data_IF_667949021795
#
_entry.id   IF_667949021795
#
_cell.length_a   1.000
_cell.length_b   1.000
_cell.length_c   1.000
_cell.angle_alpha   90.00
_cell.angle_beta   90.00
_cell.angle_gamma   90.00
#
_symmetry.space_group_name_H-M   'P 1'
#
loop_
_entity.id
_entity.type
_entity.pdbx_description
1 polymer ?
#
# COMPACT_ATOMS: atom_id res chain seq x y z
N UNK A 1 -6.71 35.08 9.81
CA UNK A 1 -5.40 33.90 10.31
C UNK A 1 -5.34 32.98 11.23
N UNK A 2 -5.89 31.67 10.54
CA UNK A 2 -6.74 30.74 11.19
C UNK A 2 -6.08 29.35 10.54
N UNK A 3 -6.10 29.45 9.71
CA UNK A 3 -6.74 28.33 8.73
C UNK A 3 -5.50 27.14 8.62
N UNK A 4 -3.92 27.73 9.03
CA UNK A 4 -2.77 26.97 8.86
C UNK A 4 -2.78 25.56 10.10
N UNK A 5 -2.89 26.27 11.28
CA UNK A 5 -2.94 25.31 12.64
C UNK A 5 -3.61 23.91 12.15
N UNK A 6 -5.11 24.12 11.46
CA UNK A 6 -6.00 22.88 11.14
C UNK A 6 -5.63 21.95 10.02
N UNK A 7 -4.15 22.42 9.17
CA UNK A 7 -3.89 21.50 8.50
C UNK A 7 -2.55 20.77 8.95
N UNK A 8 -1.72 21.37 9.89
CA UNK A 8 -0.55 20.35 10.88
C UNK A 8 -1.34 19.93 11.82
N UNK A 9 -2.55 20.01 12.66
CA UNK A 9 -2.77 18.99 13.09
C UNK A 9 -3.27 17.37 12.36
N UNK A 10 -4.12 17.81 11.39
CA UNK A 10 -4.66 16.69 10.45
C UNK A 10 -3.77 15.91 9.80
N UNK A 11 -2.45 16.67 9.38
CA UNK A 11 -1.76 16.46 8.78
C UNK A 11 -0.55 15.02 9.63
N UNK A 12 -0.39 15.54 11.08
CA UNK A 12 0.36 15.21 12.45
C UNK A 12 -1.02 13.82 12.63
N UNK A 13 -2.25 13.97 12.69
CA UNK A 13 -3.08 12.83 12.40
C UNK A 13 -3.06 11.64 11.64
N UNK A 14 -2.95 12.26 10.20
CA UNK A 14 -2.88 11.50 9.13
C UNK A 14 -1.50 10.26 8.94
N UNK A 15 -0.49 10.99 9.96
CA UNK A 15 0.32 10.01 9.83
C UNK A 15 0.58 9.10 11.19
N UNK A 16 -0.07 9.50 11.93
CA UNK A 16 -0.51 8.44 12.66
C UNK A 16 -1.36 7.39 12.49
N UNK A 17 -2.59 7.72 11.60
CA UNK A 17 -3.21 6.34 11.22
C UNK A 17 -2.23 5.70 10.30
N UNK A 18 -1.66 6.18 9.27
CA UNK A 18 -0.71 5.61 8.62
C UNK A 18 0.09 4.54 9.11
N UNK A 19 0.34 5.23 9.85
CA UNK A 19 1.64 4.00 10.63
C UNK A 19 0.96 2.96 11.45
N UNK A 20 -0.48 3.18 12.17
CA UNK A 20 -0.89 2.00 12.59
C UNK A 20 -1.09 1.40 11.73
N UNK A 21 -1.97 1.48 10.33
CA UNK A 21 -2.25 0.65 9.20
C UNK A 21 -1.02 0.52 8.92
N UNK A 22 -0.05 0.51 8.45
CA UNK A 22 0.80 -0.11 7.64
C UNK A 22 1.46 -1.53 9.00
N UNK A 23 1.29 -0.82 10.25
CA UNK A 23 1.41 -2.20 11.25
C UNK A 23 0.55 -3.23 10.87
N UNK A 24 -0.50 -3.17 10.39
CA UNK A 24 -1.14 -4.07 10.16
C UNK A 24 -1.61 -5.15 8.88
N UNK A 25 -0.49 -4.29 8.37
CA UNK A 25 -0.54 -5.04 6.82
C UNK A 25 -0.02 -6.19 6.87
N UNK A 26 1.13 -6.75 7.66
CA UNK A 26 1.94 -7.94 7.93
C UNK A 26 0.50 -9.25 8.08
N UNK A 27 -0.37 -9.02 8.80
CA UNK A 27 -1.11 -10.45 9.09
C UNK A 27 -1.79 -10.42 8.41
N UNK A 28 -2.09 -9.13 7.41
CA UNK A 28 -3.08 -9.35 5.75
C UNK A 28 -2.14 -9.87 4.47
N UNK A 29 -1.08 -9.45 4.41
CA UNK A 29 0.05 -9.92 3.61
C UNK A 29 0.55 -11.69 3.99
N UNK A 30 0.29 -11.96 5.13
CA UNK A 30 1.15 -13.29 5.69
C UNK A 30 0.34 -14.27 6.59
N UNK A 31 0.26 -15.40 6.57
CA UNK A 31 -0.16 -16.30 7.62
C UNK A 31 0.01 -16.12 8.98
N UNK A 32 -0.19 -16.79 10.14
CA UNK A 32 0.55 -16.92 11.25
C UNK A 32 1.88 -17.52 11.00
N UNK A 33 2.21 -18.62 10.06
CA UNK A 33 3.32 -19.41 10.04
C UNK A 33 4.53 -18.58 9.09
N UNK A 34 4.10 -16.60 8.54
CA UNK A 34 4.96 -16.30 7.77
C UNK A 34 4.66 -16.56 6.79
N UNK A 35 3.84 -17.20 6.45
CA UNK A 35 3.84 -17.57 4.76
C UNK A 35 2.84 -16.67 3.95
N UNK A 36 2.86 -16.13 2.77
CA UNK A 36 2.29 -15.25 2.15
C UNK A 36 1.14 -16.17 1.99
N UNK A 37 -0.28 -15.33 2.20
CA UNK A 37 -1.54 -15.73 2.01
C UNK A 37 -1.90 -15.83 0.24
N UNK A 38 -1.35 -15.01 -0.61
CA UNK A 38 -1.70 -15.27 -1.90
C UNK A 38 -0.48 -16.58 -2.25
N UNK A 39 -0.95 -17.10 -2.94
CA UNK A 39 0.17 -18.53 -3.65
C UNK A 39 0.27 -18.45 -5.10
N UNK A 40 -0.92 -17.84 -5.89
CA UNK A 40 -1.25 -17.98 -7.13
C UNK A 40 -2.55 -17.29 -7.99
N UNK A 41 -2.69 -17.52 -8.93
CA UNK A 41 -4.10 -17.12 -9.88
C UNK A 41 -4.72 -18.23 -9.92
N UNK A 42 -5.89 -18.24 -10.00
CA UNK A 42 -6.72 -19.60 -10.12
C UNK A 42 -7.79 -18.71 -11.83
N UNK A 43 -7.79 -19.54 -12.68
CA UNK A 43 -9.01 -19.12 -13.82
C UNK A 43 -10.49 -19.53 -13.49
N UNK A 44 -10.89 -19.24 -14.50
CA UNK A 44 -12.51 -19.85 -14.07
C UNK A 44 -12.78 -21.46 -14.15
N UNK A 45 -11.50 -21.94 -14.93
CA UNK A 45 -11.31 -23.75 -15.04
C UNK A 45 -11.31 -24.15 -13.79
N UNK A 46 -10.94 -23.23 -12.93
CA UNK A 46 -10.18 -23.58 -11.39
C UNK A 46 -8.85 -24.00 -11.36
N UNK A 47 -8.29 -24.08 -12.80
CA UNK A 47 -6.50 -23.88 -12.73
C UNK A 47 -5.95 -23.15 -12.31
N UNK A 48 -5.09 -23.88 -11.21
CA UNK A 48 -3.98 -22.29 -10.53
C UNK A 48 -2.80 -22.48 -11.04
N UNK A 49 -2.19 -21.53 -10.99
CA UNK A 49 -1.08 -20.88 -11.96
C UNK A 49 0.09 -20.14 -10.53
N UNK A 50 1.30 -20.98 -10.41
CA UNK A 50 1.72 -20.17 -9.30
C UNK A 50 2.48 -19.10 -9.71
N UNK A 51 3.01 -18.01 -8.84
CA UNK A 51 3.32 -16.73 -8.75
C UNK A 51 5.00 -16.73 -9.18
N UNK A 52 5.66 -16.46 -10.48
CA UNK A 52 6.42 -16.17 -10.50
C UNK A 52 7.68 -15.05 -10.07
N UNK A 53 8.93 -15.25 -9.46
CA UNK A 53 9.42 -14.42 -9.20
C UNK A 53 10.02 -12.97 -9.80
N UNK A 54 9.72 -12.78 -10.57
CA UNK A 54 9.22 -11.81 -11.33
C UNK A 54 9.27 -10.60 -10.77
N UNK A 55 9.81 -9.09 -10.31
CA UNK A 55 9.42 -8.37 -9.35
C UNK A 55 7.85 -7.58 -9.88
N UNK A 56 7.95 -7.12 -11.23
CA UNK A 56 6.90 -6.57 -11.65
C UNK A 56 5.22 -7.45 -11.54
N UNK A 57 5.14 -8.76 -11.31
CA UNK A 57 4.25 -9.77 -11.37
C UNK A 57 4.11 -9.19 -9.43
N UNK A 58 5.06 -9.40 -8.50
CA UNK A 58 5.44 -9.34 -7.46
C UNK A 58 4.61 -8.15 -7.09
N UNK A 59 5.00 -7.08 -7.08
CA UNK A 59 4.75 -5.36 -7.24
C UNK A 59 2.97 -5.66 -7.69
N UNK A 60 2.44 -6.01 -8.51
CA UNK A 60 0.69 -6.04 -9.26
C UNK A 60 0.57 -6.57 -8.19
N UNK A 61 0.47 -7.54 -7.54
CA UNK A 61 -0.26 -8.47 -6.69
C UNK A 61 -0.05 -7.89 -5.36
N UNK A 62 1.10 -7.37 -4.90
CA UNK A 62 0.96 -6.81 -3.34
C UNK A 62 0.22 -5.68 -3.65
N UNK A 63 0.24 -4.62 -4.91
CA UNK A 63 -0.64 -3.39 -4.84
C UNK A 63 -2.05 -4.24 -5.09
N UNK A 64 -2.63 -4.92 -5.75
CA UNK A 64 -3.88 -5.70 -5.65
C UNK A 64 -4.55 -5.93 -4.08
N UNK A 65 -3.30 -7.05 -3.78
CA UNK A 65 -3.70 -6.86 -2.08
C UNK A 65 -4.22 -6.49 -1.13
N UNK A 66 -3.12 -5.13 -1.11
CA UNK A 66 -3.44 -4.33 -0.44
C UNK A 66 -4.77 -3.23 -0.03
N UNK A 67 -4.72 -3.06 -1.67
CA UNK A 67 -5.80 -2.15 -2.08
C UNK A 67 -6.82 -2.73 -1.24
N UNK A 68 -7.81 -3.47 -0.68
CA UNK A 68 -9.18 -3.66 0.03
C UNK A 68 -9.03 -2.78 1.29
N UNK A 69 -7.12 -3.12 2.10
CA UNK A 69 -7.47 -2.60 3.15
C UNK A 69 -7.28 -1.27 3.14
N UNK A 70 -6.64 -0.56 2.13
CA UNK A 70 -6.36 0.88 1.84
C UNK A 70 -7.54 1.70 1.63
N UNK A 71 -8.71 0.78 0.78
CA UNK A 71 -10.37 1.65 0.89
C UNK A 71 -10.68 1.37 2.38
N UNK A 72 -10.59 0.66 2.90
CA UNK A 72 -10.99 0.49 4.61
C UNK A 72 -10.57 1.79 5.20
N UNK A 73 -9.14 1.99 5.24
CA UNK A 73 -8.60 2.89 6.00
C UNK A 73 -8.96 4.34 5.30
N UNK A 74 -9.58 4.83 4.31
CA UNK A 74 -9.80 5.90 2.99
C UNK A 74 -11.17 5.66 4.10
N UNK A 75 -11.94 4.75 4.56
CA UNK A 75 -13.56 5.22 4.38
C UNK A 75 -13.54 5.74 6.12
N UNK A 76 -12.65 4.69 6.77
CA UNK A 76 -12.66 4.84 8.42
C UNK A 76 -12.18 6.55 9.10
N UNK A 77 -11.32 7.07 7.69
CA UNK A 77 -10.30 8.54 8.69
C UNK A 77 -10.93 9.29 7.71
N UNK A 78 -12.08 9.60 7.26
CA UNK A 78 -13.22 9.90 6.10
C UNK A 78 -12.57 10.42 4.74
N UNK A 79 -11.32 9.89 3.99
CA UNK A 79 -10.80 10.80 2.76
C UNK A 79 -11.48 9.59 1.62
N UNK A 80 -12.16 10.19 0.27
CA UNK A 80 -12.15 9.93 -0.58
C UNK A 80 -10.41 9.02 -1.50
N UNK A 81 -10.92 7.73 -2.01
CA UNK A 81 -9.65 7.81 -2.77
C UNK A 81 -10.05 8.31 -4.41
N UNK A 82 -9.26 8.71 -5.01
CA UNK A 82 -9.06 9.37 -6.40
C UNK A 82 -8.01 8.13 -6.95
N UNK A 83 -7.94 7.07 -8.28
CA UNK A 83 -6.71 6.36 -8.51
C UNK A 83 -6.66 7.22 -10.17
N UNK A 84 -5.21 7.70 -10.47
CA UNK A 84 -4.70 7.85 -11.31
C UNK A 84 -4.98 7.59 -12.94
N UNK A 85 -5.84 8.57 -13.70
CA UNK A 85 -6.52 8.35 -14.62
C UNK A 85 -5.81 8.01 -16.15
N UNK A 86 -4.82 7.83 -15.76
CA UNK A 86 -3.57 8.06 -17.17
C UNK A 86 -2.58 7.19 -16.53
N UNK A 87 -1.80 6.05 -17.67
CA UNK A 87 -0.73 5.51 -17.59
C UNK A 87 0.21 6.41 -17.18
N UNK A 88 1.37 6.37 -16.02
CA UNK A 88 2.49 7.06 -15.70
C UNK A 88 2.36 8.30 -14.86
N UNK A 89 1.12 8.28 -14.42
CA UNK A 89 0.94 9.79 -13.47
C UNK A 89 1.06 9.31 -11.78
N UNK A 90 1.73 9.77 -11.78
CA UNK A 90 1.76 10.27 -9.68
C UNK A 90 0.88 11.27 -9.52
N UNK A 91 -0.05 10.53 -8.05
CA UNK A 91 0.25 9.53 -7.31
C UNK A 91 -0.68 8.06 -8.04
N UNK A 92 -0.14 6.71 -7.50
CA UNK A 92 -0.82 5.97 -8.05
C UNK A 92 -2.59 6.17 -7.22
N UNK A 93 -2.26 6.62 -5.93
CA UNK A 93 -3.36 6.69 -5.05
C UNK A 93 -3.48 7.96 -4.29
N UNK A 94 -4.59 8.90 -4.74
CA UNK A 94 -4.54 10.18 -3.91
C UNK A 94 -5.73 9.87 -2.31
N UNK A 95 -5.37 10.22 -1.60
CA UNK A 95 -6.42 10.44 -0.58
C UNK A 95 -7.04 11.82 -0.54
N UNK A 96 -8.08 11.91 -0.65
CA UNK A 96 -9.12 13.11 -0.74
C UNK A 96 -9.35 13.64 0.83
N UNK A 97 -9.20 14.33 1.72
CA UNK A 97 -9.92 14.67 2.87
C UNK A 97 -11.18 15.30 2.63
N UNK A 98 -12.58 14.28 3.07
CA UNK A 98 -14.00 14.62 2.77
C UNK A 98 -14.48 15.94 3.26
N UNK A 99 -13.67 16.99 4.20
CA UNK A 99 -14.25 18.00 4.77
C UNK A 99 -13.75 18.86 4.14
N UNK A 100 -12.62 18.83 3.41
CA UNK A 100 -11.75 20.10 2.69
C UNK A 100 -11.05 19.03 1.14
N UNK A 101 -11.22 18.93 0.26
CA UNK A 101 -10.51 18.76 -0.89
C UNK A 101 -9.46 19.19 -0.99
N UNK A 102 -9.18 20.48 -0.80
CA UNK A 102 -7.56 21.24 -0.96
C UNK A 102 -6.60 20.10 -0.06
N UNK A 103 -7.30 19.41 0.91
CA UNK A 103 -6.07 18.51 2.14
C UNK A 103 -6.08 17.27 0.97
N UNK A 104 -4.98 17.01 0.35
CA UNK A 104 -4.24 15.52 -0.06
C UNK A 104 -3.48 14.84 0.34
N UNK A 105 -3.15 13.59 0.56
CA UNK A 105 -1.97 12.98 0.67
C UNK A 105 -2.27 11.84 -0.55
N UNK A 106 -1.01 12.31 -1.25
CA UNK A 106 -0.24 10.61 -2.08
C UNK A 106 -0.19 9.39 -1.33
N UNK A 107 -0.04 8.92 -1.82
CA UNK A 107 0.38 6.93 -1.63
C UNK A 107 0.63 6.61 -2.85
N UNK A 108 1.69 6.23 -3.10
CA UNK A 108 2.66 5.22 -3.52
C UNK A 108 3.03 4.28 -3.08
N UNK A 109 3.07 2.85 -4.08
CA UNK A 109 3.50 1.62 -3.49
C UNK A 109 4.89 1.11 -4.10
N UNK A 110 5.78 1.01 -3.60
CA UNK A 110 7.20 0.28 -4.12
C UNK A 110 7.40 -0.82 -3.26
N UNK A 111 7.69 -1.77 -4.60
CA UNK A 111 8.03 -3.28 -4.08
C UNK A 111 9.67 -3.05 -4.85
N UNK A 112 10.40 -4.11 -3.72
CA UNK A 112 11.65 -4.17 -4.36
C UNK A 112 11.85 -5.42 -3.60
N UNK A 113 13.47 -5.99 -4.00
CA UNK A 113 13.32 -7.71 -3.84
C UNK A 113 14.98 -7.41 -3.08
N UNK A 114 15.36 -8.09 -2.45
CA UNK A 114 16.93 -8.35 -1.47
C UNK A 114 17.65 -9.84 -1.76
N UNK A 115 18.36 -9.89 -2.03
CA UNK A 115 19.63 -11.22 -2.41
C UNK A 115 19.84 -11.36 -0.89
N UNK A 116 19.90 -12.66 -0.71
CA UNK A 116 20.65 -13.33 0.71
C UNK A 116 21.86 -12.70 0.99
N UNK A 117 22.51 -11.81 2.11
CA UNK A 117 23.95 -12.24 2.23
C UNK A 117 24.84 -13.37 2.45
N UNK A 118 24.16 -14.64 3.00
CA UNK A 118 25.08 -15.11 2.83
C UNK A 118 26.21 -15.29 2.01
N UNK A 119 27.26 -14.69 2.32
CA UNK A 119 28.44 -14.90 1.46
C UNK A 119 28.96 -13.39 0.69
N UNK A 120 28.50 -12.25 1.56
CA UNK A 120 29.52 -11.04 1.27
C UNK A 120 30.28 -10.74 2.66
N UNK A 121 31.48 -10.58 2.70
CA UNK A 121 32.43 -10.28 3.60
C UNK A 121 32.83 -9.07 2.59
N UNK A 122 31.55 -7.50 3.53
CA UNK A 122 32.02 -6.47 3.20
C UNK A 122 32.10 -5.33 4.20
N UNK A 123 33.39 -5.43 4.72
CA UNK A 123 33.73 -4.73 6.36
C UNK A 123 33.42 -3.17 5.41
N UNK A 124 32.55 -2.70 6.69
CA UNK A 124 32.23 -1.20 6.80
C UNK A 124 33.43 -0.99 7.81
#
# INVERSE_FOLDING_TARGET
MKCDDGKIVLKGQFKQYLKNFVDSLVEHVSSNDQQWTIKGFIDIYKNIYSISSDTKILSKILEIHLFPKILEFAQKYSFNIVLADHQNYYPDISFVFKDDERIKFALDIKTSYRLSTSNRNVTF
#
